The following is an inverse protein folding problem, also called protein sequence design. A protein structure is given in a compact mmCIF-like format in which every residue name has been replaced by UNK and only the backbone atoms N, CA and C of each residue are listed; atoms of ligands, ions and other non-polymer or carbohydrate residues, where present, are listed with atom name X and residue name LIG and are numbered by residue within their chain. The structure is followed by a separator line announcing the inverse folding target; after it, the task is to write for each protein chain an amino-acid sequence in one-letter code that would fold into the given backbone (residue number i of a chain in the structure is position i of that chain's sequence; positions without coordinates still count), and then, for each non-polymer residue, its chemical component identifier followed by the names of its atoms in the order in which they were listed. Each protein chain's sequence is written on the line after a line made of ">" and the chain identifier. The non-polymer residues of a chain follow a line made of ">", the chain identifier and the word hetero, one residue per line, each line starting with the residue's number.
data_IF_219032540754
#
_entry.id   IF_219032540754
#
_cell.length_a   1.000
_cell.length_b   1.000
_cell.length_c   1.000
_cell.angle_alpha   90.00
_cell.angle_beta   90.00
_cell.angle_gamma   90.00
#
_symmetry.space_group_name_H-M   'P 1'
#
loop_
_entity.id
_entity.type
_entity.pdbx_description
1 polymer ?
#
# COMPACT_ATOMS: atom_id res chain seq x y z
N UNK A 1 9.13 -2.02 13.15
CA UNK A 1 9.71 -2.61 12.35
C UNK A 1 10.14 -4.08 12.52
N UNK A 2 10.00 -5.34 12.17
CA UNK A 2 10.57 -6.74 13.11
C UNK A 2 12.34 -6.69 13.00
N UNK A 3 12.57 -6.99 14.20
CA UNK A 3 14.25 -6.83 14.94
C UNK A 3 14.42 -8.90 14.96
N UNK A 4 13.88 -9.35 15.02
CA UNK A 4 14.01 -10.94 15.25
C UNK A 4 12.56 -11.64 14.64
N UNK A 5 13.07 -12.90 14.52
CA UNK A 5 12.13 -13.76 14.24
C UNK A 5 12.50 -15.15 15.02
N UNK A 6 11.65 -16.11 15.73
CA UNK A 6 12.26 -16.74 15.92
C UNK A 6 10.57 -18.02 15.96
N UNK A 7 11.08 -19.50 15.58
CA UNK A 7 9.87 -20.50 15.23
C UNK A 7 10.82 -21.89 15.58
N UNK A 8 9.83 -22.48 16.76
CA UNK A 8 9.73 -23.43 17.51
C UNK A 8 9.55 -24.73 16.78
N UNK A 9 9.33 -26.15 16.56
CA UNK A 9 8.36 -26.73 16.88
C UNK A 9 8.11 -27.87 18.30
N UNK A 10 8.69 -27.53 19.27
CA UNK A 10 9.12 -28.01 20.55
C UNK A 10 9.24 -27.34 21.01
N UNK A 11 9.60 -26.87 22.53
CA UNK A 11 10.40 -26.22 23.52
C UNK A 11 11.86 -26.60 23.39
N UNK A 12 12.23 -27.98 22.48
CA UNK A 12 13.50 -28.12 22.59
C UNK A 12 13.80 -28.05 20.92
N UNK A 13 13.25 -28.14 20.20
CA UNK A 13 13.64 -28.12 18.66
C UNK A 13 13.05 -26.50 17.93
N UNK A 14 14.00 -26.07 17.12
CA UNK A 14 14.18 -24.92 16.93
C UNK A 14 14.14 -25.17 15.57
N UNK A 15 13.31 -24.56 14.45
CA UNK A 15 13.24 -24.92 13.08
C UNK A 15 13.69 -24.02 12.34
N UNK A 16 13.64 -22.49 12.82
CA UNK A 16 14.72 -21.09 12.26
C UNK A 16 14.47 -20.33 12.61
N UNK A 17 15.56 -18.99 12.84
CA UNK A 17 15.88 -18.20 12.97
C UNK A 17 15.85 -16.72 11.65
N UNK A 18 15.53 -15.58 12.40
CA UNK A 18 16.04 -14.61 11.67
C UNK A 18 16.34 -13.46 12.15
N UNK A 19 17.19 -12.51 11.92
CA UNK A 19 17.83 -11.18 12.66
C UNK A 19 18.14 -10.45 11.79
N UNK A 20 17.19 -9.42 11.72
CA UNK A 20 17.40 -8.25 10.69
C UNK A 20 18.04 -6.98 11.71
N UNK A 21 18.97 -6.09 11.16
CA UNK A 21 19.28 -5.02 11.59
C UNK A 21 19.11 -3.96 10.51
N UNK A 22 19.09 -2.60 10.48
CA UNK A 22 18.35 -1.75 9.96
C UNK A 22 19.54 -0.57 9.62
N UNK A 23 19.51 0.38 8.87
CA UNK A 23 20.60 1.57 8.74
C UNK A 23 20.25 2.52 9.75
N UNK A 24 20.39 3.96 10.16
CA UNK A 24 20.10 5.03 10.46
C UNK A 24 18.65 5.94 9.61
N UNK A 25 18.76 5.04 8.21
CA UNK A 25 17.65 5.98 7.21
C UNK A 25 16.40 4.88 7.30
N UNK A 26 16.62 3.51 8.05
CA UNK A 26 15.82 2.73 7.89
C UNK A 26 15.63 1.99 6.68
N UNK A 27 17.14 1.68 6.00
CA UNK A 27 17.15 0.49 4.93
C UNK A 27 17.13 -0.95 5.60
N UNK A 28 16.63 -2.16 5.01
CA UNK A 28 17.59 -3.14 5.87
C UNK A 28 19.02 -3.48 5.68
N UNK A 29 19.70 -3.26 7.00
CA UNK A 29 20.99 -3.12 6.87
C UNK A 29 21.67 -4.67 6.57
N UNK A 30 21.10 -5.76 7.35
CA UNK A 30 21.52 -7.19 6.99
C UNK A 30 20.38 -8.10 7.70
N UNK A 31 20.35 -9.13 7.25
CA UNK A 31 19.62 -10.43 7.60
C UNK A 31 20.35 -11.23 7.68
N UNK A 32 20.70 -11.77 8.97
CA UNK A 32 21.18 -13.06 9.05
C UNK A 32 20.23 -14.08 9.63
N UNK A 33 20.23 -15.40 9.27
CA UNK A 33 19.03 -16.51 9.25
C UNK A 33 19.78 -18.03 9.72
N UNK A 34 18.84 -18.64 9.80
CA UNK A 34 19.65 -20.10 10.36
C UNK A 34 20.46 -20.89 8.92
N UNK A 35 20.05 -20.06 7.72
CA UNK A 35 20.67 -20.82 5.93
C UNK A 35 21.82 -19.89 5.78
N UNK A 36 21.44 -18.50 5.58
CA UNK A 36 22.44 -17.31 5.49
C UNK A 36 22.83 -16.72 6.30
N UNK A 37 24.37 -15.32 5.92
CA UNK A 37 23.62 -13.94 6.17
C UNK A 37 24.13 -12.86 5.26
N UNK A 38 22.81 -11.89 5.51
CA UNK A 38 23.07 -11.14 3.79
C UNK A 38 23.44 -9.80 4.46
N UNK A 39 23.57 -9.01 3.44
CA UNK A 39 24.56 -7.64 4.00
C UNK A 39 23.47 -6.92 2.50
N UNK A 40 23.11 -5.50 2.90
CA UNK A 40 22.66 -4.46 1.81
C UNK A 40 23.12 -3.22 1.62
N UNK A 41 23.40 -3.29 0.46
CA UNK A 41 24.09 -1.83 -0.04
C UNK A 41 22.86 -0.88 -0.99
N UNK A 42 22.63 0.18 -0.63
CA UNK A 42 21.76 1.61 -1.27
C UNK A 42 22.82 1.95 -1.68
N UNK A 43 22.25 2.85 -3.09
CA UNK A 43 22.63 4.70 -3.18
C UNK A 43 22.16 5.73 -2.18
N UNK A 44 22.51 6.92 -1.84
CA UNK A 44 21.57 8.16 -2.34
C UNK A 44 20.45 8.48 -1.94
N UNK A 45 19.78 7.74 -3.31
CA UNK A 45 18.05 7.56 -2.54
C UNK A 45 17.48 6.58 -2.48
N UNK A 46 18.02 5.80 -1.47
CA UNK A 46 17.42 4.25 -1.01
C UNK A 46 17.39 3.41 -1.58
N UNK A 47 17.84 3.70 -3.39
CA UNK A 47 18.07 2.15 -4.17
C UNK A 47 18.73 1.50 -4.08
N UNK A 48 18.28 -0.27 -3.81
CA UNK A 48 18.86 -0.95 -3.93
C UNK A 48 20.16 -1.27 -4.70
N UNK A 49 21.27 -1.30 -3.87
CA UNK A 49 22.77 -1.66 -4.79
C UNK A 49 23.06 -3.06 -5.70
N UNK A 50 22.94 -3.35 -4.17
CA UNK A 50 23.92 -4.92 -3.59
C UNK A 50 23.29 -5.79 -2.65
N UNK A 51 23.03 -6.91 -2.95
CA UNK A 51 23.06 -7.64 -1.73
C UNK A 51 24.49 -9.03 -2.00
N UNK A 52 25.22 -8.45 -0.95
CA UNK A 52 26.25 -9.54 -0.33
C UNK A 52 25.65 -10.93 0.39
N UNK A 53 26.13 -12.38 -0.11
CA UNK A 53 25.76 -13.65 0.41
C UNK A 53 26.87 -13.76 1.53
N UNK A 54 26.98 -14.26 2.90
CA UNK A 54 27.71 -14.57 3.35
C UNK A 54 28.39 -16.33 2.57
N UNK A 55 29.38 -16.37 2.72
CA UNK A 55 30.12 -17.60 1.99
C UNK A 55 29.81 -17.67 0.37
N UNK A 56 30.73 -18.32 -0.92
CA UNK A 56 31.49 -17.78 -1.99
C UNK A 56 30.04 -18.05 -2.92
N UNK A 57 29.29 -17.57 -2.49
CA UNK A 57 28.08 -17.08 -3.29
C UNK A 57 28.20 -16.23 -3.93
N UNK A 58 27.86 -15.61 -5.49
CA UNK A 58 28.02 -14.41 -6.39
C UNK A 58 27.15 -13.77 -5.52
N UNK A 59 27.45 -11.92 -5.54
CA UNK A 59 26.65 -11.40 -4.84
C UNK A 59 25.87 -10.76 -5.82
N UNK A 60 24.26 -10.06 -5.76
CA UNK A 60 23.01 -9.70 -6.87
C UNK A 60 23.85 -8.53 -6.58
N UNK A 61 23.86 -8.11 -8.01
CA UNK A 61 24.02 -6.54 -8.19
C UNK A 61 22.74 -6.16 -9.27
N UNK A 62 22.97 -4.38 -9.01
CA UNK A 62 21.61 -3.69 -9.19
C UNK A 62 22.31 -2.35 -9.87
N UNK A 63 21.68 -1.88 -10.72
CA UNK A 63 21.92 -1.14 -11.53
C UNK A 63 21.01 -0.24 -11.86
N UNK A 64 21.03 1.38 -11.61
CA UNK A 64 19.60 2.31 -11.90
C UNK A 64 20.24 2.85 -12.68
N UNK A 65 19.45 3.47 -13.91
CA UNK A 65 19.46 4.62 -14.49
C UNK A 65 18.96 6.39 -13.20
N UNK A 66 19.20 7.38 -14.15
CA UNK A 66 18.79 8.20 -13.38
C UNK A 66 16.75 8.42 -13.42
N UNK A 67 16.45 7.79 -14.14
CA UNK A 67 15.16 7.70 -14.31
C UNK A 67 14.35 6.58 -13.38
N UNK A 68 15.12 5.69 -12.16
CA UNK A 68 14.95 4.79 -11.66
C UNK A 68 14.37 3.26 -12.38
N UNK A 69 14.75 3.18 -13.96
CA UNK A 69 14.88 1.77 -14.33
C UNK A 69 16.26 0.88 -13.96
N UNK A 70 15.74 -0.49 -13.57
CA UNK A 70 16.11 -1.45 -12.77
C UNK A 70 17.00 -1.89 -14.31
N UNK A 71 18.60 -2.11 -14.13
CA UNK A 71 18.89 -2.39 -15.15
C UNK A 71 19.90 -4.01 -14.66
N UNK A 72 19.39 -4.98 -15.15
CA UNK A 72 19.99 -6.09 -14.21
C UNK A 72 21.19 -6.65 -14.63
N UNK A 73 21.80 -6.63 -13.64
CA UNK A 73 23.57 -7.26 -14.20
C UNK A 73 23.97 -8.24 -14.46
N UNK A 74 23.10 -9.62 -14.18
CA UNK A 74 22.82 -11.03 -14.39
C UNK A 74 22.74 -11.64 -16.14
N UNK A 75 22.67 -10.75 -16.53
CA UNK A 75 22.18 -10.48 -17.83
C UNK A 75 23.15 -9.64 -18.72
N UNK A 76 24.00 -10.42 -19.10
CA UNK A 76 25.47 -9.43 -20.34
C UNK A 76 24.78 -8.93 -21.66
N UNK A 77 24.70 -7.89 -21.93
CA UNK A 77 24.71 -7.53 -23.07
C UNK A 77 23.88 -6.17 -23.09
N UNK A 78 23.88 -5.35 -24.18
CA UNK A 78 23.49 -4.05 -24.18
C UNK A 78 21.76 -3.97 -23.53
N UNK A 79 22.05 -2.61 -23.26
CA UNK A 79 20.12 -2.31 -22.69
C UNK A 79 19.85 -1.29 -23.43
N UNK A 80 18.11 -1.36 -23.96
CA UNK A 80 18.04 0.08 -24.78
C UNK A 80 16.72 0.40 -24.23
N UNK A 81 16.29 1.36 -23.55
CA UNK A 81 15.58 1.93 -23.04
C UNK A 81 14.87 3.56 -23.87
N UNK A 82 13.14 3.37 -23.94
CA UNK A 82 12.38 4.60 -24.40
C UNK A 82 11.47 5.07 -23.72
N UNK A 83 11.76 6.20 -23.22
CA UNK A 83 10.44 6.45 -21.84
C UNK A 83 10.16 5.47 -21.11
N UNK A 84 11.28 5.34 -20.31
CA UNK A 84 11.12 4.23 -19.17
C UNK A 84 10.41 2.83 -19.92
N UNK A 85 10.19 2.32 -21.41
CA UNK A 85 10.01 1.87 -21.67
C UNK A 85 11.21 0.47 -21.94
N UNK A 86 11.15 -1.13 -21.31
CA UNK A 86 12.75 -1.58 -21.48
C UNK A 86 12.46 -2.19 -23.38
N UNK A 87 13.37 -1.85 -24.15
CA UNK A 87 13.22 -2.18 -25.72
C UNK A 87 13.66 -3.91 -25.61
N UNK A 88 15.37 -3.38 -24.82
CA UNK A 88 16.05 -4.82 -25.29
C UNK A 88 16.89 -4.66 -24.36
N UNK A 89 17.21 -6.09 -23.65
CA UNK A 89 18.06 -6.76 -22.76
C UNK A 89 18.77 -7.77 -23.01
N UNK A 90 20.42 -7.96 -22.88
CA UNK A 90 21.15 -8.97 -23.80
C UNK A 90 20.29 -9.30 -24.95
N UNK A 91 19.93 -10.87 -24.96
CA UNK A 91 19.47 -11.05 -26.02
C UNK A 91 17.28 -10.77 -26.34
N UNK A 92 17.01 -10.82 -25.30
CA UNK A 92 15.92 -10.26 -25.10
C UNK A 92 15.42 -8.94 -25.78
N UNK A 93 14.10 -9.09 -26.41
CA UNK A 93 13.10 -7.81 -26.80
C UNK A 93 11.94 -7.78 -26.80
N UNK A 94 11.71 -6.32 -26.66
CA UNK A 94 10.30 -6.14 -26.26
C UNK A 94 9.91 -5.00 -26.94
N UNK A 95 8.02 -5.26 -27.15
CA UNK A 95 7.67 -4.68 -28.14
C UNK A 95 6.53 -4.07 -27.14
N UNK A 96 6.01 -2.95 -27.21
CA UNK A 96 4.79 -2.41 -26.82
C UNK A 96 3.90 -1.51 -27.55
N UNK A 97 2.67 -1.47 -27.67
CA UNK A 97 1.32 -1.34 -28.21
C UNK A 97 1.81 0.72 -27.96
N UNK A 98 0.33 1.22 -28.85
CA UNK A 98 0.52 2.69 -29.04
C UNK A 98 0.42 3.60 -27.10
N UNK A 99 0.17 2.33 -26.14
CA UNK A 99 -0.36 2.69 -24.80
C UNK A 99 0.43 2.32 -24.05
N UNK A 100 1.93 1.82 -24.46
CA UNK A 100 2.98 1.50 -23.91
C UNK A 100 2.92 0.09 -22.99
N UNK A 101 1.77 -0.66 -23.23
CA UNK A 101 1.85 -2.03 -23.13
C UNK A 101 2.60 -3.12 -23.46
N UNK A 102 3.49 -4.01 -23.02
CA UNK A 102 4.21 -4.77 -23.31
C UNK A 102 2.95 -5.75 -24.44
N UNK A 103 3.50 -6.39 -25.41
CA UNK A 103 2.52 -6.99 -26.48
C UNK A 103 3.46 -8.12 -26.66
N UNK A 104 4.67 -7.87 -26.91
CA UNK A 104 5.42 -9.42 -27.01
C UNK A 104 6.92 -8.98 -26.82
N UNK A 105 7.03 -10.74 -25.66
CA UNK A 105 8.99 -10.56 -25.62
C UNK A 105 9.51 -11.59 -26.74
N UNK A 106 10.66 -11.46 -27.44
CA UNK A 106 11.17 -12.38 -27.69
C UNK A 106 12.75 -12.56 -27.43
N UNK A 107 13.10 -14.18 -27.78
CA UNK A 107 14.47 -14.46 -27.37
C UNK A 107 15.15 -15.46 -27.96
N UNK A 108 16.48 -16.03 -27.73
CA UNK A 108 16.86 -16.82 -28.30
C UNK A 108 17.71 -16.97 -29.73
N UNK A 109 17.82 -18.11 -30.38
CA UNK A 109 18.49 -17.86 -31.75
C UNK A 109 17.48 -17.33 -32.51
N UNK A 110 17.93 -16.31 -33.60
CA UNK A 110 16.78 -15.30 -34.53
C UNK A 110 15.65 -15.43 -33.93
N UNK A 111 15.57 -14.88 -32.53
CA UNK A 111 14.38 -13.90 -31.93
C UNK A 111 13.41 -15.16 -31.95
N UNK A 112 13.75 -16.83 -32.05
CA UNK A 112 12.44 -17.53 -32.23
C UNK A 112 11.23 -17.75 -30.63
N UNK A 113 11.75 -17.63 -29.70
CA UNK A 113 11.00 -17.86 -28.72
C UNK A 113 10.04 -16.26 -28.38
N UNK A 114 9.29 -16.81 -28.73
CA UNK A 114 7.92 -15.87 -29.33
C UNK A 114 7.22 -15.52 -27.70
N UNK A 115 6.97 -14.95 -26.55
CA UNK A 115 5.75 -15.07 -25.75
C UNK A 115 4.72 -13.36 -26.25
N UNK A 116 3.31 -13.67 -26.49
CA UNK A 116 2.79 -12.94 -26.98
C UNK A 116 1.69 -12.53 -25.78
N UNK A 117 1.40 -10.83 -25.40
CA UNK A 117 0.28 -11.03 -24.33
C UNK A 117 -0.63 -9.76 -24.85
N UNK A 118 -2.27 -9.90 -24.86
CA UNK A 118 -3.15 -9.89 -25.14
C UNK A 118 -3.92 -9.14 -23.71
N UNK A 119 -4.72 -7.51 -24.89
CA UNK A 119 -5.24 -7.03 -23.78
C UNK A 119 -6.48 -6.31 -23.80
N UNK A 120 -7.04 -5.72 -22.43
CA UNK A 120 -8.31 -5.42 -23.22
C UNK A 120 -8.82 -4.19 -23.57
N UNK A 121 -9.75 -3.50 -23.50
CA UNK A 121 -10.09 -1.67 -23.55
C UNK A 121 -9.70 -0.83 -22.45
N UNK A 122 -9.43 -1.61 -21.36
CA UNK A 122 -8.91 -0.68 -19.43
C UNK A 122 -7.47 -1.15 -19.68
N UNK A 123 -6.85 -1.66 -21.00
CA UNK A 123 -5.71 -2.24 -19.98
C UNK A 123 -5.14 -3.41 -19.58
N UNK A 124 -6.16 -4.37 -19.05
CA UNK A 124 -5.82 -5.86 -18.07
C UNK A 124 -5.38 -6.97 -19.15
N UNK A 125 -4.27 -7.44 -18.88
CA UNK A 125 -3.80 -8.51 -19.51
C UNK A 125 -5.17 -9.57 -19.58
N UNK A 126 -5.57 -9.72 -20.50
CA UNK A 126 -6.59 -11.39 -20.87
C UNK A 126 -5.97 -12.39 -21.29
N UNK A 127 -4.77 -12.42 -21.93
CA UNK A 127 -4.11 -13.49 -22.21
C UNK A 127 -2.80 -13.69 -22.80
N UNK A 128 -1.93 -14.53 -22.71
CA UNK A 128 -0.94 -14.87 -22.67
C UNK A 128 -0.66 -16.22 -24.13
N UNK A 129 0.08 -15.96 -24.71
CA UNK A 129 0.82 -17.34 -25.28
C UNK A 129 2.17 -17.37 -25.68
N UNK A 130 2.49 -19.08 -25.30
CA UNK A 130 3.93 -18.72 -24.68
C UNK A 130 4.42 -19.14 -26.07
N UNK A 131 5.50 -19.34 -26.14
CA UNK A 131 6.52 -19.70 -27.28
C UNK A 131 6.30 -21.28 -28.02
N UNK A 132 5.82 -22.01 -26.70
CA UNK A 132 5.42 -23.71 -26.83
C UNK A 132 3.75 -23.68 -28.00
N UNK A 133 3.22 -22.59 -27.99
CA UNK A 133 1.65 -22.13 -28.59
C UNK A 133 0.68 -22.37 -27.38
N UNK A 134 1.18 -22.56 -25.94
CA UNK A 134 0.38 -22.70 -24.86
C UNK A 134 -0.65 -21.77 -24.87
N UNK A 135 -1.54 -21.78 -24.14
CA UNK A 135 -2.46 -20.04 -24.37
C UNK A 135 -2.97 -20.03 -22.71
N UNK A 136 -3.35 -18.95 -22.27
CA UNK A 136 -3.79 -18.59 -21.15
C UNK A 136 -4.54 -17.17 -21.31
N UNK A 137 -6.00 -17.13 -20.89
CA UNK A 137 -7.01 -16.77 -20.71
C UNK A 137 -7.36 -16.10 -19.05
N UNK A 138 -7.37 -14.36 -18.99
CA UNK A 138 -8.04 -14.81 -17.60
C UNK A 138 -9.12 -13.15 -18.10
N UNK A 139 -10.31 -13.41 -16.77
CA UNK A 139 -11.59 -12.92 -16.87
C UNK A 139 -11.22 -11.79 -15.73
N UNK A 140 -11.85 -10.46 -15.75
CA UNK A 140 -12.15 -9.45 -14.44
C UNK A 140 -13.56 -9.19 -14.51
N UNK A 141 -14.20 -9.06 -13.26
CA UNK A 141 -14.98 -8.44 -12.62
C UNK A 141 -14.80 -6.64 -12.96
N UNK A 142 -16.32 -6.23 -12.96
CA UNK A 142 -16.24 -4.87 -13.48
C UNK A 142 -15.52 -3.75 -12.33
N UNK A 143 -14.91 -4.41 -11.04
CA UNK A 143 -13.92 -3.75 -10.55
C UNK A 143 -12.51 -3.91 -10.40
N UNK A 144 -12.24 -4.89 -11.69
CA UNK A 144 -10.77 -4.98 -12.14
C UNK A 144 -10.33 -6.19 -11.37
N UNK A 145 -11.09 -7.05 -10.66
CA UNK A 145 -10.40 -8.03 -10.13
C UNK A 145 -10.42 -9.07 -11.08
N UNK A 146 -9.11 -10.06 -11.03
CA UNK A 146 -9.33 -11.23 -12.11
C UNK A 146 -9.91 -12.42 -11.03
N UNK A 147 -11.32 -13.07 -11.87
CA UNK A 147 -12.18 -13.80 -11.19
C UNK A 147 -11.85 -14.92 -11.93
N UNK A 148 -11.44 -14.91 -12.97
CA UNK A 148 -10.97 -16.51 -13.22
C UNK A 148 -9.01 -16.33 -14.01
N UNK A 149 -8.90 -17.42 -14.58
CA UNK A 149 -7.89 -18.08 -15.18
C UNK A 149 -7.95 -19.10 -15.56
N UNK A 150 -8.18 -19.40 -17.17
CA UNK A 150 -7.83 -21.03 -17.51
C UNK A 150 -6.65 -21.19 -18.60
N UNK A 151 -5.57 -22.34 -18.40
CA UNK A 151 -4.53 -22.80 -18.34
C UNK A 151 -4.55 -24.06 -19.71
N UNK A 152 -5.02 -24.34 -20.76
CA UNK A 152 -4.93 -25.47 -21.28
C UNK A 152 -6.22 -26.26 -20.96
N UNK A 153 -7.41 -25.33 -21.18
CA UNK A 153 -8.74 -25.82 -20.92
C UNK A 153 -9.14 -25.80 -19.20
N UNK A 154 -7.40 -25.81 -18.68
CA UNK A 154 -8.48 -26.06 -17.12
C UNK A 154 -8.55 -24.44 -16.70
N UNK A 155 -9.61 -24.29 -15.69
CA UNK A 155 -10.03 -23.10 -14.80
C UNK A 155 -9.73 -23.12 -13.63
N UNK A 156 -9.32 -22.12 -13.44
CA UNK A 156 -9.39 -21.42 -12.39
C UNK A 156 -10.05 -20.47 -11.31
N UNK A 157 -10.96 -20.72 -10.53
CA UNK A 157 -12.03 -19.65 -10.34
C UNK A 157 -11.13 -18.79 -8.73
N UNK A 158 -11.44 -17.13 -8.70
CA UNK A 158 -10.67 -16.42 -7.91
C UNK A 158 -11.93 -15.59 -7.07
N UNK A 159 -11.74 -16.35 -5.92
CA UNK A 159 -12.84 -15.38 -4.48
C UNK A 159 -11.98 -14.36 -3.99
N UNK A 160 -12.84 -13.44 -3.69
CA UNK A 160 -12.46 -11.84 -3.58
C UNK A 160 -12.80 -11.53 -2.10
N UNK A 161 -11.98 -10.87 -1.32
CA UNK A 161 -12.50 -9.99 -0.18
C UNK A 161 -11.71 -8.52 -0.14
N UNK A 162 -12.59 -7.76 -0.39
CA UNK A 162 -11.81 -5.97 -0.94
C UNK A 162 -10.87 -6.23 -2.31
N UNK A 163 -9.89 -5.86 -1.98
CA UNK A 163 -8.58 -6.06 -2.76
C UNK A 163 -7.69 -7.62 -2.46
N UNK A 164 -8.06 -8.29 -1.90
CA UNK A 164 -7.85 -9.78 -1.60
C UNK A 164 -8.14 -10.97 -2.08
N UNK A 165 -7.38 -11.56 -2.93
CA UNK A 165 -7.37 -12.61 -3.29
C UNK A 165 -7.78 -13.79 -1.97
N UNK A 166 -8.95 -14.17 -1.44
CA UNK A 166 -9.32 -15.74 -0.02
C UNK A 166 -9.73 -16.16 -0.52
N UNK A 167 -9.93 -17.27 -2.24
CA UNK A 167 -9.19 -18.67 -2.17
C UNK A 167 -9.45 -18.73 -3.59
N UNK A 168 -9.01 -19.92 -4.45
CA UNK A 168 -9.29 -20.34 -5.45
C UNK A 168 -9.78 -21.93 -5.30
N UNK A 169 -10.38 -22.33 -6.74
CA UNK A 169 -11.17 -22.98 -6.51
C UNK A 169 -11.08 -23.61 -8.63
N UNK A 170 -10.62 -24.73 -8.78
CA UNK A 170 -11.00 -25.70 -9.90
C UNK A 170 -11.74 -26.68 -9.87
N UNK A 171 -12.28 -28.03 -10.23
CA UNK A 171 -12.18 -29.05 -10.46
C UNK A 171 -11.48 -30.20 -9.31
N UNK A 172 -10.06 -29.72 -9.35
CA UNK A 172 -9.43 -30.60 -8.67
C UNK A 172 -8.42 -29.91 -7.60
N UNK A 173 -8.87 -28.35 -7.52
CA UNK A 173 -7.84 -27.49 -6.10
C UNK A 173 -9.05 -26.69 -5.66
N UNK A 174 -8.51 -26.72 -4.12
CA UNK A 174 -9.55 -25.88 -3.39
C UNK A 174 -8.50 -25.37 -2.31
N UNK A 175 -8.23 -23.66 -2.65
CA UNK A 175 -7.27 -23.56 -1.70
C UNK A 175 -7.69 -22.10 -1.21
N UNK A 176 -7.24 -21.43 0.39
CA UNK A 176 -8.18 -20.41 0.46
C UNK A 176 -7.10 -19.74 1.49
N UNK A 177 -7.11 -18.42 1.52
CA UNK A 177 -5.76 -17.40 2.54
C UNK A 177 -6.61 -16.84 3.12
N UNK A 178 -6.03 -16.97 4.43
CA UNK A 178 -5.82 -16.08 5.54
C UNK A 178 -5.36 -15.05 5.63
N UNK A 179 -5.21 -14.02 5.35
CA UNK A 179 -4.91 -12.69 5.74
C UNK A 179 -4.45 -11.91 7.29
N UNK A 180 -3.56 -11.44 7.89
CA UNK A 180 -3.61 -9.97 9.00
C UNK A 180 -4.67 -9.44 8.62
N UNK A 181 -5.48 -8.72 9.50
CA UNK A 181 -6.30 -7.93 9.81
C UNK A 181 -5.79 -6.37 8.96
N UNK A 182 -6.66 -6.33 7.89
CA UNK A 182 -6.17 -4.86 7.22
C UNK A 182 -4.54 -4.87 6.43
N UNK A 183 -4.43 -5.88 6.14
CA UNK A 183 -3.02 -6.10 5.29
C UNK A 183 -3.12 -7.19 4.30
N UNK A 184 -1.90 -7.18 3.46
CA UNK A 184 -1.81 -7.94 2.49
C UNK A 184 -0.61 -9.23 2.89
N UNK A 185 -0.74 -9.10 4.27
CA UNK A 185 0.12 -10.18 4.80
C UNK A 185 -0.28 -11.52 5.28
N UNK A 186 0.13 -13.27 4.37
CA UNK A 186 -0.72 -14.25 4.81
C UNK A 186 -0.19 -14.80 6.39
N UNK A 187 -1.17 -15.14 6.96
CA UNK A 187 -1.05 -16.02 8.32
C UNK A 187 -1.69 -17.39 7.80
N UNK A 188 -2.43 -17.63 7.33
CA UNK A 188 -2.66 -19.30 7.19
C UNK A 188 -2.94 -19.52 5.77
N UNK A 189 -2.67 -20.61 5.33
CA UNK A 189 -3.54 -21.45 4.02
C UNK A 189 -4.03 -22.81 4.25
N UNK A 190 -5.56 -22.50 3.86
CA UNK A 190 -6.44 -23.69 3.77
C UNK A 190 -6.68 -24.79 2.01
N UNK A 191 -6.19 -25.92 2.24
CA UNK A 191 -6.11 -27.01 1.10
C UNK A 191 -6.47 -27.89 1.71
N UNK A 192 -8.21 -27.96 0.54
CA UNK A 192 -8.96 -28.45 0.39
C UNK A 192 -9.97 -28.52 0.86
N UNK A 193 -11.10 -28.98 0.25
CA UNK A 193 -13.04 -28.50 0.19
C UNK A 193 -13.62 -28.74 1.10
N UNK A 194 -13.88 -27.27 1.77
CA UNK A 194 -14.94 -27.67 3.28
C UNK A 194 -14.16 -27.78 4.64
N UNK A 195 -15.05 -27.27 5.66
CA UNK A 195 -14.25 -27.47 6.65
C UNK A 195 -13.92 -28.63 7.09
N UNK A 196 -14.67 -29.53 6.82
CA UNK A 196 -13.75 -31.07 7.22
C UNK A 196 -12.61 -31.69 6.91
N UNK A 197 -12.85 -31.18 5.29
CA UNK A 197 -11.32 -31.48 4.70
C UNK A 197 -10.20 -30.42 4.64
N UNK A 198 -10.33 -29.41 4.39
CA UNK A 198 -9.14 -28.32 4.66
C UNK A 198 -8.25 -28.95 5.76
N UNK A 199 -7.04 -29.08 5.06
CA UNK A 199 -5.81 -28.50 5.92
C UNK A 199 -5.19 -27.53 5.99
N UNK A 200 -4.50 -27.09 7.50
CA UNK A 200 -4.25 -25.97 7.39
C UNK A 200 -2.35 -25.96 7.35
N UNK A 201 -2.12 -24.78 6.88
CA UNK A 201 -0.56 -24.62 6.76
C UNK A 201 -0.65 -23.20 7.44
N UNK A 202 0.42 -22.93 8.09
CA UNK A 202 0.93 -21.33 8.66
C UNK A 202 2.34 -20.93 7.72
N UNK A 203 1.69 -19.62 7.55
CA UNK A 203 2.98 -18.86 6.29
C UNK A 203 3.98 -18.33 7.68
N UNK A 204 5.33 -18.31 7.49
CA UNK A 204 5.87 -17.81 8.08
C UNK A 204 6.95 -16.57 6.95
N UNK A 205 6.31 -15.64 7.25
CA UNK A 205 6.93 -14.53 6.67
C UNK A 205 8.29 -13.61 7.11
N UNK A 206 8.69 -13.32 5.83
CA UNK A 206 9.89 -12.00 6.56
C UNK A 206 9.51 -10.71 6.56
N UNK A 207 10.48 -9.69 6.82
CA UNK A 207 9.80 -7.99 7.37
C UNK A 207 8.92 -7.83 6.89
N UNK A 208 9.36 -8.07 5.41
CA UNK A 208 8.05 -7.34 4.92
C UNK A 208 6.67 -7.62 3.92
N UNK A 209 6.23 -9.30 5.22
CA UNK A 209 5.22 -10.29 4.58
C UNK A 209 4.87 -10.79 3.65
N UNK A 210 6.48 -11.24 2.98
CA UNK A 210 6.70 -11.99 2.08
C UNK A 210 6.57 -13.39 2.36
N UNK A 211 5.99 -14.86 1.93
CA UNK A 211 5.70 -15.77 2.37
C UNK A 211 7.45 -16.44 2.40
N UNK A 212 8.25 -17.22 3.08
CA UNK A 212 9.52 -17.49 3.40
C UNK A 212 9.64 -19.08 3.64
N UNK A 213 8.68 -19.20 4.20
CA UNK A 213 8.31 -20.94 5.07
C UNK A 213 6.91 -21.01 4.58
N UNK A 214 6.32 -22.34 5.10
CA UNK A 214 5.12 -22.76 5.32
C UNK A 214 4.93 -23.78 6.07
N UNK A 215 4.99 -24.04 7.22
CA UNK A 215 4.64 -25.54 8.21
C UNK A 215 3.26 -26.25 8.30
N UNK A 216 3.25 -27.51 8.72
CA UNK A 216 1.86 -28.20 8.50
C UNK A 216 1.45 -28.08 10.19
N UNK A 217 0.39 -28.06 10.87
CA UNK A 217 -0.05 -28.38 11.80
C UNK A 217 0.62 -29.10 12.81
N UNK A 218 1.50 -30.23 12.07
CA UNK A 218 2.15 -30.76 12.69
C UNK A 218 3.96 -29.86 13.34
N UNK A 219 4.03 -28.69 12.62
CA UNK A 219 5.01 -27.95 12.76
C UNK A 219 5.87 -28.62 11.86
N UNK A 220 6.00 -28.72 10.69
CA UNK A 220 7.05 -29.40 10.16
C UNK A 220 7.29 -28.26 8.70
N UNK A 221 8.13 -28.24 8.38
CA UNK A 221 8.77 -27.32 7.57
C UNK A 221 8.02 -27.64 5.99
N UNK A 222 6.74 -27.55 5.32
CA UNK A 222 6.24 -28.21 3.93
C UNK A 222 6.71 -27.90 2.86
N UNK A 223 7.00 -26.05 3.25
CA UNK A 223 7.02 -25.70 1.59
C UNK A 223 8.66 -24.29 2.37
N UNK A 224 9.34 -23.74 1.50
CA UNK A 224 10.51 -22.68 2.30
C UNK A 224 10.83 -22.24 0.48
N UNK A 225 10.97 -20.75 0.32
CA UNK A 225 11.21 -20.30 -0.75
C UNK A 225 12.35 -19.19 -0.50
N UNK A 226 13.47 -18.80 -1.33
CA UNK A 226 14.00 -18.28 -1.73
C UNK A 226 14.22 -17.01 -2.37
N UNK A 227 14.17 -15.96 -2.63
CA UNK A 227 14.03 -14.97 -3.57
C UNK A 227 15.36 -13.84 -3.79
N UNK A 228 15.83 -13.10 -4.76
CA UNK A 228 16.16 -12.11 -4.97
C UNK A 228 15.89 -11.12 -4.64
N UNK A 229 16.48 -9.59 -5.07
CA UNK A 229 16.29 -8.46 -3.90
C UNK A 229 14.77 -7.92 -4.92
N UNK A 230 14.13 -8.31 -6.00
CA UNK A 230 13.38 -8.28 -6.56
C UNK A 230 12.11 -9.36 -6.79
N UNK A 231 12.58 -10.09 -5.78
CA UNK A 231 11.32 -10.77 -5.63
C UNK A 231 10.97 -12.23 -6.77
N UNK A 232 12.43 -12.16 -7.24
CA UNK A 232 12.42 -13.23 -8.31
C UNK A 232 12.84 -15.23 -7.44
N UNK A 233 12.27 -15.59 -7.25
CA UNK A 233 12.84 -17.16 -6.94
C UNK A 233 13.74 -17.45 -7.40
N UNK A 234 14.35 -18.20 -6.31
CA UNK A 234 15.88 -18.42 -6.31
C UNK A 234 16.43 -19.98 -6.36
N UNK A 235 15.24 -19.97 -5.38
CA UNK A 235 15.55 -21.51 -4.57
C UNK A 235 14.33 -21.95 -4.23
N UNK A 236 13.11 -23.14 -4.34
CA UNK A 236 12.56 -23.85 -4.00
C UNK A 236 12.61 -24.77 -3.00
N UNK A 237 12.40 -25.35 -2.00
CA UNK A 237 12.41 -26.58 -1.49
C UNK A 237 11.15 -27.27 -0.66
N UNK A 238 10.79 -28.13 -1.15
CA UNK A 238 9.47 -28.64 -0.47
C UNK A 238 10.06 -29.82 1.00
N UNK A 239 9.10 -30.03 1.56
CA UNK A 239 9.15 -31.03 2.55
C UNK A 239 8.70 -32.52 1.82
N UNK A 240 9.00 -33.62 2.73
CA UNK A 240 9.01 -35.00 2.78
C UNK A 240 7.34 -35.47 2.20
N UNK A 241 6.41 -34.65 2.39
CA UNK A 241 4.77 -34.81 2.05
C UNK A 241 4.78 -34.61 0.52
N UNK A 242 3.14 -34.33 0.10
CA UNK A 242 2.70 -33.77 -1.11
C UNK A 242 2.91 -32.35 -1.28
N UNK A 243 3.40 -32.02 -2.48
CA UNK A 243 3.77 -30.50 -3.00
C UNK A 243 3.28 -30.07 -3.01
N UNK A 244 3.07 -28.88 -1.71
CA UNK A 244 1.87 -27.73 -1.54
C UNK A 244 2.22 -26.52 -2.89
N UNK A 245 0.93 -26.42 -3.21
CA UNK A 245 1.44 -25.49 -4.03
C UNK A 245 0.66 -23.64 -3.57
N UNK A 246 2.32 -22.97 -3.69
CA UNK A 246 1.84 -21.58 -2.71
C UNK A 246 2.01 -20.58 -3.69
N UNK A 247 1.10 -19.75 -4.49
CA UNK A 247 1.09 -18.67 -5.30
C UNK A 247 1.85 -17.54 -4.50
N UNK A 248 1.47 -17.13 -3.30
CA UNK A 248 1.64 -15.74 -3.02
C UNK A 248 3.21 -15.39 -3.03
N UNK A 249 3.53 -13.90 -3.20
CA UNK A 249 4.96 -13.36 -3.17
C UNK A 249 5.04 -12.19 -2.52
N UNK A 250 5.22 -10.93 -2.88
CA UNK A 250 5.47 -9.75 -2.25
C UNK A 250 3.76 -9.85 -1.50
N UNK A 251 3.73 -8.64 -1.22
CA UNK A 251 2.20 -8.54 -0.79
C UNK A 251 1.19 -7.59 -1.76
N UNK A 252 0.15 -8.36 -2.14
CA UNK A 252 -0.86 -8.44 -3.17
C UNK A 252 -0.56 -9.26 -4.63
N UNK A 253 0.84 -9.60 -4.24
CA UNK A 253 1.03 -10.65 -5.86
C UNK A 253 0.93 -11.97 -5.78
N UNK A 254 0.22 -12.51 -6.62
CA UNK A 254 -0.31 -13.87 -7.16
C UNK A 254 0.83 -14.35 -8.26
N UNK A 255 1.21 -15.35 -8.37
CA UNK A 255 2.36 -15.85 -8.66
C UNK A 255 1.55 -16.78 -10.24
N UNK A 256 1.44 -16.67 -11.74
CA UNK A 256 0.89 -17.47 -12.64
C UNK A 256 2.20 -18.37 -13.10
N UNK A 257 2.45 -19.82 -12.74
CA UNK A 257 3.26 -20.36 -13.06
C UNK A 257 3.32 -20.92 -14.46
N UNK A 258 2.09 -20.72 -14.91
CA UNK A 258 2.04 -20.58 -16.64
C UNK A 258 3.00 -19.63 -17.38
N UNK A 259 2.62 -17.97 -17.04
CA UNK A 259 3.20 -17.10 -17.76
C UNK A 259 4.72 -16.55 -16.59
N UNK A 260 5.17 -17.18 -15.53
CA UNK A 260 5.83 -16.30 -14.69
C UNK A 260 6.12 -15.23 -13.93
N UNK A 261 4.41 -14.39 -14.69
CA UNK A 261 4.00 -13.15 -14.19
C UNK A 261 3.88 -12.93 -12.74
N UNK A 262 3.65 -12.47 -11.86
CA UNK A 262 2.91 -11.98 -10.65
C UNK A 262 1.72 -11.30 -10.77
N UNK A 263 0.40 -11.59 -10.89
CA UNK A 263 -0.68 -10.80 -11.05
C UNK A 263 -0.45 -9.85 -9.70
N UNK A 264 -1.02 -8.44 -9.93
CA UNK A 264 -0.89 -7.67 -8.46
C UNK A 264 -1.94 -6.72 -8.85
N UNK A 265 -3.07 -6.78 -8.48
CA UNK A 265 -4.45 -6.53 -8.84
C UNK A 265 -4.68 -5.38 -10.20
N UNK A 266 -3.51 -4.30 -9.54
CA UNK A 266 -4.13 -3.41 -11.61
C UNK A 266 -3.20 -3.85 -12.52
N UNK A 267 -2.15 -4.40 -11.84
CA UNK A 267 -1.12 -4.97 -13.42
C UNK A 267 -0.08 -6.15 -13.02
N UNK A 268 0.58 -6.74 -13.67
CA UNK A 268 1.21 -7.96 -14.14
C UNK A 268 2.65 -7.24 -14.01
N UNK A 269 3.59 -7.42 -12.94
CA UNK A 269 4.99 -7.84 -12.62
C UNK A 269 5.75 -8.88 -12.68
N UNK A 270 6.52 -8.31 -13.55
CA UNK A 270 7.57 -9.38 -14.17
C UNK A 270 9.21 -9.60 -13.22
N UNK A 271 9.38 -10.34 -12.31
CA UNK A 271 10.30 -10.79 -11.67
C UNK A 271 11.15 -11.00 -12.62
N UNK A 272 11.64 -11.45 -13.54
CA UNK A 272 12.27 -11.79 -14.61
C UNK A 272 13.16 -10.43 -14.90
N UNK A 273 12.20 -8.85 -14.99
CA UNK A 273 12.44 -7.69 -15.01
C UNK A 273 12.29 -7.33 -14.10
N UNK A 274 12.15 -7.28 -12.96
CA UNK A 274 12.11 -6.54 -11.84
C UNK A 274 10.83 -5.45 -12.42
N UNK A 275 10.03 -5.08 -12.48
CA UNK A 275 8.97 -4.21 -13.45
C UNK A 275 7.72 -4.66 -13.91
N UNK A 276 6.82 -3.48 -13.72
CA UNK A 276 5.43 -4.13 -14.81
C UNK A 276 5.58 -4.30 -16.18
N UNK A 277 4.80 -5.21 -16.93
CA UNK A 277 4.49 -4.99 -18.26
C UNK A 277 3.72 -3.68 -18.77
N UNK A 278 2.69 -2.71 -18.10
CA UNK A 278 2.47 -1.85 -17.94
C UNK A 278 2.27 -0.69 -17.69
N UNK A 279 2.49 0.32 -18.28
CA UNK A 279 2.54 1.88 -17.41
C UNK A 279 1.52 1.53 -16.14
N UNK A 280 1.95 2.48 -15.17
CA UNK A 280 0.38 3.00 -13.78
C UNK A 280 -0.47 3.21 -14.80
N UNK A 281 -1.76 2.90 -13.88
CA UNK A 281 -2.82 3.37 -14.63
C UNK A 281 -3.37 4.93 -14.10
N UNK A 282 -2.46 4.97 -12.45
CA UNK A 282 -2.48 6.52 -12.12
C UNK A 282 -1.88 7.05 -12.44
N UNK A 283 -0.84 7.30 -13.71
CA UNK A 283 -0.57 7.71 -14.52
C UNK A 283 0.80 8.15 -13.58
N UNK A 284 0.82 9.37 -13.84
CA UNK A 284 1.99 10.54 -13.05
C UNK A 284 1.50 10.61 -11.63
N UNK A 285 0.67 10.33 -10.94
CA UNK A 285 0.43 10.06 -9.32
C UNK A 285 1.15 9.08 -8.83
N UNK A 286 1.61 7.21 -9.99
CA UNK A 286 2.15 6.78 -9.28
C UNK A 286 3.58 7.16 -9.62
N UNK A 287 4.14 8.32 -10.07
CA UNK A 287 5.54 8.76 -9.76
C UNK A 287 5.55 8.56 -11.88
N UNK A 288 7.22 9.04 -11.73
CA UNK A 288 7.68 9.35 -13.04
C UNK A 288 7.98 8.05 -13.67
N UNK A 289 8.06 6.80 -13.03
CA UNK A 289 8.61 5.74 -13.72
C UNK A 289 7.07 5.01 -13.76
N UNK A 290 6.38 4.86 -14.95
CA UNK A 290 4.93 3.89 -14.82
C UNK A 290 5.28 2.26 -14.85
N UNK A 291 6.99 2.40 -14.58
CA UNK A 291 7.11 0.44 -14.89
C UNK A 291 7.40 0.13 -13.92
N UNK A 292 7.70 0.99 -12.68
CA UNK A 292 8.87 0.76 -11.53
C UNK A 292 8.12 -0.28 -10.77
N UNK A 293 7.77 -1.41 -10.18
CA UNK A 293 7.95 -1.33 -8.71
C UNK A 293 7.48 -0.67 -7.55
N UNK A 294 8.75 -0.77 -6.74
CA UNK A 294 8.83 0.22 -5.29
C UNK A 294 10.26 1.21 -6.10
N UNK A 295 10.73 2.21 -4.99
CA UNK A 295 12.00 2.35 -4.77
C UNK A 295 13.07 1.23 -4.46
N UNK A 296 12.61 1.04 -3.00
CA UNK A 296 13.44 -0.06 -2.22
C UNK A 296 12.43 -1.67 -2.22
N UNK A 297 12.90 -2.60 -2.92
CA UNK A 297 12.25 -3.35 -2.92
C UNK A 297 12.03 -4.48 -1.50
N UNK A 298 13.11 -3.92 -0.18
CA UNK A 298 13.60 -4.43 0.73
C UNK A 298 12.99 -3.49 1.76
N UNK A 299 12.12 -2.23 1.50
CA UNK A 299 11.52 -1.78 2.69
C UNK A 299 10.25 -1.52 2.42
N UNK A 300 10.04 -1.52 1.19
CA UNK A 300 8.46 -0.54 0.69
C UNK A 300 7.86 -1.79 -0.15
N UNK A 301 6.65 -1.80 -0.20
CA UNK A 301 6.07 -2.95 -0.86
C UNK A 301 4.37 -2.02 -2.30
N UNK A 302 4.37 -2.35 -2.84
CA UNK A 302 3.30 -1.98 -3.50
C UNK A 302 1.89 -3.39 -3.61
N UNK A 303 1.42 -3.08 -2.92
CA UNK A 303 -0.33 -4.72 -2.51
C UNK A 303 -0.71 -3.92 -3.69
N UNK A 304 -1.24 -3.17 -4.20
CA UNK A 304 -2.25 -2.75 -5.02
C UNK A 304 -1.74 -2.77 -7.11
N UNK A 305 -0.50 -2.80 -6.66
CA UNK A 305 0.57 -2.12 -8.58
C UNK A 305 0.13 -1.10 -8.78
N UNK A 306 0.01 -0.12 -7.96
CA UNK A 306 -0.23 1.63 -7.82
C UNK A 306 1.05 2.25 -7.33
N UNK A 307 1.98 2.55 -7.87
CA UNK A 307 2.74 3.25 -7.19
C UNK A 307 2.77 4.52 -6.32
N UNK A 308 2.01 4.96 -5.72
CA UNK A 308 1.77 6.37 -5.42
C UNK A 308 2.48 7.26 -4.53
N UNK A 309 3.42 6.14 -3.87
CA UNK A 309 4.64 6.63 -2.51
C UNK A 309 4.74 5.75 -1.70
N UNK A 310 4.98 4.30 -1.39
CA UNK A 310 4.89 3.05 -0.28
C UNK A 310 6.57 3.32 0.63
N UNK A 311 5.78 3.18 1.81
CA UNK A 311 6.00 1.98 2.57
C UNK A 311 4.61 1.31 3.22
N UNK A 312 3.95 0.53 3.35
CA UNK A 312 2.58 0.08 4.22
C UNK A 312 1.59 0.63 4.04
N UNK A 313 0.66 0.38 2.82
CA UNK A 313 -0.51 0.91 2.22
C UNK A 313 -1.52 1.31 3.35
N UNK A 314 -1.36 1.92 3.85
CA UNK A 314 -2.50 2.94 5.06
C UNK A 314 -2.26 4.26 4.18
N UNK A 315 -3.61 4.66 3.80
CA UNK A 315 -3.90 5.45 3.33
C UNK A 315 -3.44 7.26 3.88
N UNK A 316 -2.33 6.99 4.25
CA UNK A 316 -1.75 8.23 5.14
C UNK A 316 -0.85 8.83 4.44
N UNK A 317 -1.65 10.40 3.84
CA UNK A 317 -0.76 11.02 2.62
C UNK A 317 -0.17 11.95 3.83
N UNK A 318 1.21 11.73 4.12
CA UNK A 318 2.55 12.12 4.54
C UNK A 318 3.06 13.15 3.14
N UNK A 319 2.17 14.02 3.07
CA UNK A 319 3.19 15.23 2.30
C UNK A 319 3.64 15.60 2.87
N UNK A 320 5.43 15.90 2.39
CA UNK A 320 6.04 17.06 2.63
C UNK A 320 5.28 18.22 1.76
N UNK A 321 5.76 18.85 2.89
CA UNK A 321 5.15 20.56 2.60
C UNK A 321 5.94 21.25 1.35
N UNK A 322 5.38 22.07 0.59
CA UNK A 322 6.06 22.99 -0.27
C UNK A 322 5.77 23.98 0.88
N UNK A 323 7.24 24.73 1.62
CA UNK A 323 6.80 26.25 1.86
C UNK A 323 6.21 27.38 0.58
N UNK A 324 5.13 27.57 1.04
CA UNK A 324 4.80 28.88 0.42
C UNK A 324 3.77 29.07 -0.24
N UNK A 325 2.43 27.86 -0.01
CA UNK A 325 1.21 28.37 -0.63
C UNK A 325 0.28 27.32 0.60
N UNK A 326 -0.93 28.46 0.73
CA UNK A 326 -1.92 27.39 1.57
C UNK A 326 -2.47 26.08 0.67
N UNK A 327 -2.48 25.13 1.22
CA UNK A 327 -2.78 24.10 0.46
C UNK A 327 -4.49 23.90 0.89
N UNK A 328 -5.69 23.33 0.69
CA UNK A 328 -7.26 23.51 0.88
C UNK A 328 -6.69 22.09 1.96
N UNK A 329 -7.71 21.54 2.63
CA UNK A 329 -7.71 21.01 3.85
C UNK A 329 -8.30 19.33 3.27
N UNK A 330 -7.42 18.20 3.12
CA UNK A 330 -8.08 16.89 2.45
C UNK A 330 -9.16 16.48 3.82
N UNK A 331 -9.44 16.84 4.83
CA UNK A 331 -10.34 16.29 5.88
C UNK A 331 -11.80 16.80 5.22
N UNK A 332 -12.56 15.84 5.59
CA UNK A 332 -14.07 16.05 5.39
C UNK A 332 -14.37 16.96 6.87
N UNK A 333 -15.21 17.99 6.84
CA UNK A 333 -15.97 18.17 7.77
C UNK A 333 -16.09 17.77 9.03
N UNK A 334 -17.27 16.68 8.80
CA UNK A 334 -16.89 14.97 9.94
C UNK A 334 -15.79 14.88 10.42
N UNK A 335 -14.20 14.81 9.61
CA UNK A 335 -12.59 14.07 9.47
C UNK A 335 -12.52 15.22 10.84
N UNK A 336 -12.43 16.64 10.26
CA UNK A 336 -11.78 18.11 11.25
C UNK A 336 -12.73 17.86 12.55
N UNK A 337 -13.94 17.71 12.50
CA UNK A 337 -14.97 17.57 13.80
C UNK A 337 -14.57 16.40 15.15
N UNK A 338 -14.43 15.31 14.16
CA UNK A 338 -13.68 13.85 15.14
C UNK A 338 -11.96 14.41 15.77
N UNK A 339 -11.14 15.38 14.83
CA UNK A 339 -9.94 15.74 15.08
C UNK A 339 -9.90 16.58 16.56
N UNK A 340 -11.14 17.31 16.22
CA UNK A 340 -11.23 18.39 17.48
C UNK A 340 -11.67 17.49 18.84
N UNK A 341 -12.95 16.65 18.51
CA UNK A 341 -12.85 15.87 19.77
C UNK A 341 -11.75 14.82 20.63
N UNK A 342 -10.89 14.53 19.80
CA UNK A 342 -10.04 13.73 20.28
C UNK A 342 -9.12 14.26 20.66
N UNK A 343 -8.56 15.53 20.75
CA UNK A 343 -7.57 16.45 21.11
C UNK A 343 -8.03 17.15 22.31
N UNK A 344 -9.04 17.55 21.96
CA UNK A 344 -10.32 17.85 23.84
C UNK A 344 -9.95 16.70 24.53
N UNK A 345 -9.84 15.45 24.17
CA UNK A 345 -10.04 14.48 25.46
C UNK A 345 -11.68 14.22 25.04
N UNK A 346 -12.42 14.51 24.08
CA UNK A 346 -13.70 14.16 24.45
C UNK A 346 -13.82 12.72 23.84
N UNK A 347 -14.65 11.82 24.46
CA UNK A 347 -15.78 10.43 23.62
C UNK A 347 -15.88 10.89 22.49
N UNK A 348 -15.08 9.83 21.47
CA UNK A 348 -15.95 9.99 20.14
C UNK A 348 -17.49 9.86 19.86
N UNK A 349 -18.15 9.15 20.48
CA UNK A 349 -19.68 8.60 20.56
C UNK A 349 -20.25 10.42 21.47
N UNK A 350 -19.81 10.50 22.23
CA UNK A 350 -20.61 11.43 22.90
C UNK A 350 -21.14 12.57 22.09
N UNK A 351 -22.67 12.88 22.44
CA UNK A 351 -23.21 14.21 21.54
C UNK A 351 -22.77 15.22 21.85
N UNK A 352 -23.27 16.62 21.99
CA UNK A 352 -22.66 17.96 22.29
C UNK A 352 -23.75 17.95 23.60
N UNK A 353 -23.28 18.28 24.68
CA UNK A 353 -24.27 19.23 25.64
C UNK A 353 -25.67 19.77 25.14
N UNK A 354 -26.61 19.55 25.88
CA UNK A 354 -27.41 19.92 25.74
C UNK A 354 -27.89 21.45 26.40
N UNK A 355 -28.48 22.74 25.07
CA UNK A 355 -28.06 23.86 26.00
C UNK A 355 -29.75 24.36 25.72
N UNK A 356 -29.83 24.84 26.91
CA UNK A 356 -31.40 25.44 26.77
C UNK A 356 -31.52 27.03 26.81
N UNK A 357 -32.29 27.42 25.69
CA UNK A 357 -32.75 28.92 25.39
C UNK A 357 -33.85 29.30 26.27
N UNK A 358 -34.24 29.92 27.24
CA UNK A 358 -34.32 30.43 27.85
C UNK A 358 -35.13 31.75 27.44
N UNK A 359 -34.84 32.07 26.04
CA UNK A 359 -35.95 33.00 25.16
C UNK A 359 -36.61 32.29 24.46
N UNK A 360 -36.93 30.81 23.79
CA UNK A 360 -37.30 30.12 22.53
C UNK A 360 -38.17 28.86 23.69
N UNK A 361 -37.79 28.66 24.79
CA UNK A 361 -38.24 27.85 25.79
C UNK A 361 -37.48 26.52 24.99
N UNK A 362 -37.05 26.16 24.09
CA UNK A 362 -35.98 25.54 23.50
C UNK A 362 -34.70 24.97 24.05
N UNK A 363 -34.53 23.10 24.12
CA UNK A 363 -33.12 22.93 23.90
C UNK A 363 -32.02 23.05 22.79
N UNK A 364 -31.41 23.07 22.80
CA UNK A 364 -30.43 23.05 21.60
C UNK A 364 -29.43 22.39 21.86
N UNK A 365 -28.69 21.29 20.90
CA UNK A 365 -26.86 20.70 20.61
C UNK A 365 -26.14 21.38 20.43
N UNK A 366 -26.28 22.78 20.70
CA UNK A 366 -25.33 24.01 20.08
C UNK A 366 -26.17 25.78 20.24
N UNK A 367 -25.54 26.37 20.32
CA UNK A 367 -25.71 27.44 20.39
C UNK A 367 -25.17 28.48 19.41
N UNK A 368 -25.61 29.95 19.06
CA UNK A 368 -24.89 31.18 18.12
C UNK A 368 -24.04 31.82 19.01
N UNK A 369 -23.10 31.90 18.16
CA UNK A 369 -21.74 32.69 18.65
C UNK A 369 -21.92 33.99 17.31
N UNK A 370 -21.48 35.59 17.99
CA UNK A 370 -21.13 36.42 17.07
C UNK A 370 -19.91 36.13 16.76
N UNK A 371 -19.86 35.94 15.39
CA UNK A 371 -17.90 35.85 14.72
C UNK A 371 -17.50 37.72 14.79
N UNK A 372 -16.34 38.06 15.88
CA UNK A 372 -15.83 38.96 15.94
C UNK A 372 -14.49 39.22 15.74
N UNK A 373 -13.56 40.71 14.92
CA UNK A 373 -12.77 40.87 14.76
C UNK A 373 -11.43 41.20 16.88
N UNK A 374 -10.42 41.13 16.08
CA UNK A 374 -9.72 41.21 17.60
C UNK A 374 -10.30 42.47 18.43
N UNK A 375 -10.70 43.24 17.85
CA UNK A 375 -11.07 44.71 18.48
C UNK A 375 -12.65 44.47 18.58
N UNK A 376 -13.47 43.24 18.39
CA UNK A 376 -14.31 43.18 19.14
C UNK A 376 -15.69 43.15 18.23
N UNK A 377 -15.43 44.35 16.80
CA UNK A 377 -16.17 44.00 15.74
C UNK A 377 -17.00 43.33 15.42
N UNK A 378 -18.13 43.07 14.57
CA UNK A 378 -18.55 41.70 14.02
C UNK A 378 -17.93 41.53 12.65
N UNK A 379 -17.43 40.17 12.58
CA UNK A 379 -17.22 39.71 11.49
C UNK A 379 -18.64 39.71 9.97
N UNK A 380 -18.55 40.11 9.25
CA UNK A 380 -19.82 40.54 7.81
C UNK A 380 -19.68 39.54 6.89
N UNK A 381 -20.75 39.25 6.32
CA UNK A 381 -20.85 38.60 4.98
C UNK A 381 -20.46 39.38 3.65
N UNK A 382 -21.05 38.94 2.70
CA UNK A 382 -21.09 40.04 1.47
C UNK A 382 -22.25 40.54 1.55
N UNK A 383 -23.17 40.32 1.96
CA UNK A 383 -23.98 41.57 2.19
C UNK A 383 -24.01 42.29 3.69
N UNK A 384 -23.09 42.44 4.24
CA UNK A 384 -22.86 43.18 5.22
C UNK A 384 -23.76 42.44 6.34
N UNK A 385 -24.19 41.33 6.67
CA UNK A 385 -24.74 40.80 7.61
C UNK A 385 -23.53 40.16 8.97
N UNK A 386 -23.81 39.99 10.03
CA UNK A 386 -23.08 39.76 10.80
C UNK A 386 -23.02 38.04 10.72
N UNK A 387 -21.67 37.64 10.69
CA UNK A 387 -21.59 36.19 10.44
C UNK A 387 -21.71 35.21 11.40
N UNK A 388 -22.80 34.32 11.84
CA UNK A 388 -23.03 33.41 13.48
C UNK A 388 -22.09 32.50 13.18
N UNK A 389 -21.31 32.08 14.34
CA UNK A 389 -20.69 30.37 14.46
C UNK A 389 -21.93 30.04 14.59
N UNK A 390 -22.07 28.09 14.94
CA UNK A 390 -22.31 27.14 15.82
C UNK A 390 -21.68 27.00 17.11
N UNK A 391 -21.77 26.95 18.19
CA UNK A 391 -20.91 27.02 19.57
C UNK A 391 -21.49 25.52 19.90
N UNK A 392 -20.92 24.00 19.76
CA UNK A 392 -20.89 22.91 20.51
C UNK A 392 -20.39 22.53 22.00
N UNK A 393 -21.34 22.70 22.77
CA UNK A 393 -20.22 22.84 24.34
C UNK A 393 -20.21 20.87 24.68
N UNK A 394 -18.96 20.37 25.09
CA UNK A 394 -19.32 18.99 25.51
C UNK A 394 -18.79 19.36 27.04
N UNK A 395 -18.66 18.44 27.84
CA UNK A 395 -17.93 18.17 29.49
C UNK A 395 -17.54 16.83 29.50
N UNK A 396 -16.13 17.29 29.61
CA UNK A 396 -14.83 15.89 29.18
C UNK A 396 -15.43 15.09 30.39
N UNK A 397 -14.33 14.39 30.50
CA UNK A 397 -14.88 13.20 31.61
C UNK A 397 -14.43 13.34 32.86
N UNK A 398 -13.25 14.68 33.02
CA UNK A 398 -12.83 15.20 34.31
C UNK A 398 -13.82 16.33 34.51
N UNK A 399 -14.69 16.20 34.07
CA UNK A 399 -16.15 17.32 34.48
C UNK A 399 -15.64 18.64 34.03
N UNK A 400 -14.31 18.68 33.45
CA UNK A 400 -14.52 20.24 32.87
C UNK A 400 -14.63 20.40 31.45
N UNK A 401 -15.25 21.59 31.31
CA UNK A 401 -15.91 22.48 29.45
C UNK A 401 -15.28 23.03 28.71
N UNK A 402 -15.84 22.26 27.63
CA UNK A 402 -15.02 22.96 26.32
C UNK A 402 -16.28 23.15 25.20
N UNK A 403 -15.37 24.21 24.09
CA UNK A 403 -16.36 24.27 23.18
C UNK A 403 -15.89 24.33 21.71
N UNK A 404 -16.60 23.47 20.66
CA UNK A 404 -16.09 23.12 19.59
C UNK A 404 -17.07 24.60 18.59
N UNK A 405 -16.24 25.24 18.29
CA UNK A 405 -17.15 26.87 17.50
C UNK A 405 -16.63 26.15 15.75
N UNK A 406 -17.81 26.30 15.38
CA UNK A 406 -18.04 25.87 14.19
C UNK A 406 -18.17 27.27 12.83
N UNK A 407 -16.89 27.34 12.50
CA UNK A 407 -16.86 28.26 11.32
C UNK A 407 -16.71 27.83 9.99
N UNK A 408 -17.98 27.13 9.45
CA UNK A 408 -18.31 26.33 8.50
C UNK A 408 -18.50 27.62 7.24
N UNK A 409 -18.83 28.44 7.47
CA UNK A 409 -18.87 29.81 6.09
C UNK A 409 -17.57 30.38 5.82
N UNK A 410 -16.54 30.23 6.72
CA UNK A 410 -14.83 31.01 6.37
C UNK A 410 -15.09 32.44 6.88
N UNK A 411 -13.69 32.65 6.97
CA UNK A 411 -14.44 34.34 6.81
C UNK A 411 -13.33 34.93 5.97
N UNK A 412 -12.90 36.36 5.73
CA UNK A 412 -12.01 37.44 4.54
C UNK A 412 -12.12 38.42 6.01
N UNK A 413 -10.95 38.93 5.88
CA UNK A 413 -10.97 39.78 6.92
C UNK A 413 -10.11 41.23 6.32
N UNK A 414 -9.94 41.05 4.65
CA UNK A 414 -9.78 42.18 3.65
C UNK A 414 -8.92 43.64 4.49
N UNK A 415 -7.68 43.01 5.28
CA UNK A 415 -6.49 44.38 5.61
C UNK A 415 -5.14 44.05 4.49
N UNK A 416 -4.73 45.03 4.20
CA UNK A 416 -3.94 44.92 3.10
C UNK A 416 -2.83 44.01 3.03
N UNK A 417 -2.96 43.20 3.96
CA UNK A 417 -1.82 41.96 4.06
C UNK A 417 -2.49 40.31 3.65
N UNK A 418 -4.12 40.32 3.75
CA UNK A 418 -5.02 39.63 3.72
C UNK A 418 -4.66 38.51 5.27
N UNK A 419 -3.87 39.19 6.64
CA UNK A 419 -4.12 38.42 7.68
C UNK A 419 -4.85 38.32 8.68
N UNK A 420 -5.43 37.12 8.91
CA UNK A 420 -6.31 37.00 9.25
C UNK A 420 -7.55 36.26 8.60
N UNK A 421 -7.06 36.15 7.33
CA UNK A 421 -8.18 35.05 6.73
C UNK A 421 -8.20 33.98 6.45
N UNK A 422 -9.92 33.01 6.92
CA UNK A 422 -9.28 31.51 7.09
C UNK A 422 -10.78 30.98 6.18
N UNK A 423 -10.01 29.68 5.93
CA UNK A 423 -11.26 28.90 5.26
C UNK A 423 -11.45 28.13 6.12
N UNK A 424 -12.76 27.42 5.66
CA UNK A 424 -13.70 26.93 6.55
C UNK A 424 -13.32 25.77 7.27
N UNK A 425 -13.33 25.97 9.11
CA UNK A 425 -12.86 25.49 10.34
C UNK A 425 -13.39 25.34 11.57
N UNK A 426 -12.65 24.60 12.55
CA UNK A 426 -13.42 24.60 13.82
C UNK A 426 -12.67 24.93 14.85
N UNK A 427 -12.70 25.83 15.68
CA UNK A 427 -11.89 26.35 16.90
C UNK A 427 -12.39 25.62 18.01
N UNK A 428 -11.07 24.72 18.79
CA UNK A 428 -11.87 24.53 19.80
C UNK A 428 -10.77 25.70 21.10
N UNK A 429 -11.92 25.70 22.43
CA UNK A 429 -11.97 26.69 23.13
C UNK A 429 -12.50 26.61 24.53
N UNK A 430 -11.69 26.64 25.22
CA UNK A 430 -11.89 26.69 26.90
C UNK A 430 -13.44 27.53 27.00
N UNK A 431 -14.43 27.12 28.05
CA UNK A 431 -15.57 27.16 28.28
C UNK A 431 -15.55 28.86 28.91
N UNK A 432 -14.61 29.34 29.57
CA UNK A 432 -14.29 30.24 30.33
C UNK A 432 -13.68 31.47 29.11
N UNK A 433 -12.97 30.97 28.26
CA UNK A 433 -12.48 31.81 27.25
C UNK A 433 -12.64 31.37 26.14
N UNK A 434 -13.87 31.92 25.03
CA UNK A 434 -14.30 31.18 24.13
C UNK A 434 -13.93 31.85 22.88
N UNK A 435 -13.40 32.96 22.76
CA UNK A 435 -13.50 33.78 22.20
C UNK A 435 -11.17 33.52 21.37
N UNK A 436 -10.74 33.75 22.26
CA UNK A 436 -9.47 33.53 22.49
C UNK A 436 -8.69 32.79 23.26
N UNK A 437 -9.05 31.71 23.89
CA UNK A 437 -8.46 31.10 24.86
C UNK A 437 -7.97 29.64 24.03
N UNK A 438 -6.90 28.99 24.44
CA UNK A 438 -6.22 28.13 23.44
C UNK A 438 -6.56 26.58 24.57
N UNK A 439 -6.01 25.44 24.43
CA UNK A 439 -6.15 24.43 24.88
C UNK A 439 -5.35 23.94 24.84
N UNK A 440 -4.23 23.14 25.90
CA UNK A 440 -2.82 22.86 25.50
C UNK A 440 -3.08 21.41 24.83
N UNK A 441 -1.76 21.50 24.37
CA UNK A 441 -1.71 20.70 23.26
C UNK A 441 -2.35 19.82 22.17
N UNK A 442 -3.74 21.53 21.61
CA UNK A 442 -4.50 21.03 20.39
C UNK A 442 -4.32 22.08 19.54
N UNK A 443 -4.80 21.78 18.16
CA UNK A 443 -4.06 22.38 17.36
C UNK A 443 -5.34 24.00 17.23
N UNK A 444 -4.94 24.84 16.98
CA UNK A 444 -5.51 26.80 16.95
C UNK A 444 -7.02 26.45 16.00
N UNK A 445 -6.48 25.56 14.70
CA UNK A 445 -7.94 25.59 13.46
C UNK A 445 -7.87 24.43 12.93
N UNK A 446 -8.64 23.80 12.87
CA UNK A 446 -9.49 21.84 12.68
C UNK A 446 -10.04 22.72 11.37
N UNK A 447 -9.26 23.04 10.04
CA UNK A 447 -9.44 23.05 8.58
C UNK A 447 -10.09 21.94 7.90
N UNK A 448 -11.27 22.10 6.99
CA UNK A 448 -12.22 21.13 6.04
C UNK A 448 -12.29 21.76 5.09
N UNK A 449 -12.64 20.61 4.41
CA UNK A 449 -13.42 20.76 2.53
C UNK A 449 -14.48 21.20 3.11
N UNK A 450 -15.19 22.20 2.22
CA UNK A 450 -16.65 22.82 1.97
C UNK A 450 -17.38 21.01 1.62
#
# INVERSE_FOLDING_TARGET
>A
RLKAQTVWQTQQQQLFWRDYSYDAGGNLAALSDTRNRRSYQYDKQDRLLRIDYAHSQAPERFAHDPAGNLLMQDRPGPTTLKGNRLLMEGDRHYDYDAYGNLVRERRGTAQCLVTEYRYDSQHRLIGVTGPDGSETSYRYDAFGRRISKTVDDQTTEFIWQGDQVIAESSDQHYQSYIYEPGTFRPLALLEGEGPEKATPFYYHNDHLGTPQELTSHQGEVVWAARYNGYGKLTELRHGDGPRLHQPLRFQGQYHDLESGLHYNRYRYYNPETGRYLTADPIKLAGGLNGYRYTLNPTGWVDPLGLNARCPGSKDERVEREPKNEPSLPKLSRHGAFRGAKLDAGIPKAQQPDLVYDATTGKTHQYSYARMTNSSGESVLNSEGKPILAREYQFTRPDDSKVIIQDHSAGHQFKQPNNRGDQKAHFNLRPIENRRTGKISNTKEHYYFKE
#
